data_IF_925957430378
#
_entry.id   IF_925957430378
#
_cell.length_a   1.000
_cell.length_b   1.000
_cell.length_c   1.000
_cell.angle_alpha   90.00
_cell.angle_beta   90.00
_cell.angle_gamma   90.00
#
_symmetry.space_group_name_H-M   'P 1'
#
loop_
_entity.id
_entity.type
_entity.pdbx_description
1 polymer ?
#
# COMPACT_ATOMS: atom_id res chain seq x y z
N UNK A 1 -8.56 10.41 7.32
CA UNK A 1 -8.16 11.36 6.38
C UNK A 1 -9.48 11.17 4.88
N UNK A 2 -9.60 12.55 4.70
CA UNK A 2 -10.36 12.87 3.67
C UNK A 2 -9.58 13.43 2.68
N UNK A 3 -10.04 13.27 1.15
CA UNK A 3 -9.22 14.30 0.08
C UNK A 3 -7.89 14.22 0.23
N UNK A 4 -6.86 13.56 0.92
CA UNK A 4 -5.98 13.54 1.19
C UNK A 4 -4.79 12.34 0.12
N UNK A 5 -3.49 12.87 -0.11
CA UNK A 5 -2.63 12.20 -0.85
C UNK A 5 -1.77 10.72 0.00
N UNK A 6 -2.74 10.62 1.55
CA UNK A 6 -2.65 9.20 1.67
C UNK A 6 -1.18 9.67 2.70
N UNK A 7 -0.36 9.03 3.01
CA UNK A 7 1.17 8.46 4.00
C UNK A 7 1.96 7.85 3.53
N UNK A 8 3.29 8.32 4.04
CA UNK A 8 4.62 7.67 3.26
C UNK A 8 5.75 7.40 4.55
N UNK A 9 5.65 6.07 4.99
CA UNK A 9 6.17 5.31 5.84
C UNK A 9 7.63 4.44 5.10
N UNK A 10 8.84 5.49 6.05
CA UNK A 10 9.83 4.42 5.35
C UNK A 10 10.65 4.91 4.27
N UNK A 11 10.02 5.78 3.35
CA UNK A 11 10.86 6.03 2.11
C UNK A 11 11.83 7.29 2.30
N UNK A 12 12.82 7.68 1.96
CA UNK A 12 13.97 8.40 1.94
C UNK A 12 15.29 8.29 0.86
N UNK A 13 15.75 9.19 0.40
CA UNK A 13 17.15 9.21 -0.41
C UNK A 13 18.18 8.56 -0.29
N UNK A 14 18.96 8.28 -1.03
CA UNK A 14 20.14 7.15 -1.07
C UNK A 14 21.02 8.73 -1.85
N UNK A 15 21.52 9.33 -0.54
CA UNK A 15 22.63 9.68 -0.60
C UNK A 15 23.54 10.03 0.43
N UNK A 16 24.60 9.08 0.69
CA UNK A 16 25.84 9.07 1.60
C UNK A 16 25.56 8.20 2.80
N UNK A 17 24.62 8.12 3.36
CA UNK A 17 24.69 7.31 4.77
C UNK A 17 23.10 7.17 5.77
N UNK A 18 22.45 5.52 4.82
CA UNK A 18 21.38 4.99 5.67
C UNK A 18 20.68 6.04 5.95
N UNK A 19 19.26 5.21 5.08
CA UNK A 19 17.72 5.47 5.20
C UNK A 19 17.63 4.53 6.74
N UNK A 20 16.85 5.49 7.35
CA UNK A 20 16.30 4.90 8.70
C UNK A 20 14.40 4.36 7.94
N UNK A 21 14.53 2.84 7.51
CA UNK A 21 13.44 2.43 7.67
C UNK A 21 12.94 2.16 8.84
N UNK A 22 11.56 2.70 8.99
CA UNK A 22 10.83 2.08 10.63
C UNK A 22 10.88 0.08 10.18
N UNK A 23 11.41 -0.01 11.37
CA UNK A 23 11.62 -1.59 11.98
C UNK A 23 9.92 -1.38 13.24
N UNK A 24 9.10 -2.89 13.00
CA UNK A 24 8.31 -3.40 13.92
C UNK A 24 7.70 -2.28 14.50
N UNK A 25 6.40 -1.84 13.46
CA UNK A 25 5.03 -1.42 13.99
C UNK A 25 4.09 -1.39 13.60
N UNK A 26 2.81 -1.15 13.88
CA UNK A 26 1.58 -1.36 14.01
C UNK A 26 1.22 -0.35 13.25
N UNK A 27 0.34 -0.45 12.43
CA UNK A 27 -0.78 0.56 11.26
C UNK A 27 -2.52 -0.06 12.23
N UNK A 28 -3.10 0.57 12.50
CA UNK A 28 -4.12 0.30 13.20
C UNK A 28 -5.52 1.41 13.01
N UNK A 29 -6.66 0.59 12.72
CA UNK A 29 -7.58 1.57 12.58
C UNK A 29 -7.81 3.18 11.57
N UNK A 30 -6.94 2.63 10.45
CA UNK A 30 -6.58 4.15 9.51
C UNK A 30 -8.10 3.69 8.00
N UNK A 31 -8.49 4.89 8.15
CA UNK A 31 -9.41 5.29 7.38
C UNK A 31 -9.21 6.49 6.25
N UNK A 32 -9.52 6.24 5.21
CA UNK A 32 -8.95 7.08 3.97
C UNK A 32 -10.56 7.50 2.94
N UNK A 33 -10.47 8.34 2.68
CA UNK A 33 -11.47 8.92 1.72
C UNK A 33 -11.55 9.62 0.50
N UNK A 34 -11.43 9.20 -0.50
CA UNK A 34 -10.87 10.16 -1.58
C UNK A 34 -11.68 10.38 -2.85
N UNK A 35 -13.07 9.75 -2.61
CA UNK A 35 -14.33 9.66 -3.49
C UNK A 35 -14.61 11.12 -4.52
N UNK A 36 -14.33 11.98 -3.52
CA UNK A 36 -14.63 13.53 -3.87
C UNK A 36 -13.21 13.72 -5.04
N UNK A 37 -12.26 13.33 -4.91
CA UNK A 37 -11.12 13.77 -6.11
C UNK A 37 -11.17 13.74 -7.15
N UNK A 38 -10.89 14.11 -8.11
CA UNK A 38 -11.33 13.56 -9.95
C UNK A 38 -9.66 13.07 -9.96
N UNK A 39 -9.00 13.51 -9.41
CA UNK A 39 -7.35 13.22 -9.77
C UNK A 39 -6.64 12.09 -9.08
N UNK A 40 -5.32 11.67 -9.45
CA UNK A 40 -4.99 10.28 -8.42
C UNK A 40 -4.26 10.46 -7.61
N UNK A 41 -4.74 10.54 -6.19
CA UNK A 41 -3.93 10.30 -5.16
C UNK A 41 -3.16 8.86 -4.75
N UNK A 42 -1.93 9.19 -4.19
CA UNK A 42 -0.73 8.09 -3.40
C UNK A 42 -1.23 6.66 -2.79
N UNK A 43 -2.68 7.17 -1.97
CA UNK A 43 -2.59 6.07 -0.88
C UNK A 43 -1.74 6.28 0.02
N UNK A 44 -1.65 4.93 0.69
CA UNK A 44 -0.62 4.89 2.02
C UNK A 44 0.12 3.47 1.00
N UNK A 45 1.49 4.31 1.12
CA UNK A 45 3.00 3.63 0.50
C UNK A 45 3.66 3.84 1.75
N UNK A 46 3.99 2.06 2.00
CA UNK A 46 5.30 1.53 3.33
C UNK A 46 6.12 0.73 2.69
N UNK A 47 7.06 1.60 2.78
CA UNK A 47 8.99 1.05 2.79
C UNK A 47 9.33 0.70 4.18
N UNK A 48 9.07 -0.75 4.37
CA UNK A 48 9.90 -1.37 5.51
C UNK A 48 10.81 -2.14 5.29
N UNK A 49 12.10 -1.93 6.81
CA UNK A 49 13.38 -2.25 6.86
C UNK A 49 13.74 -3.75 6.85
N UNK A 50 14.99 -3.82 7.17
CA UNK A 50 15.85 -5.29 6.63
C UNK A 50 16.18 -5.79 8.08
N UNK A 51 15.68 -7.19 8.48
CA UNK A 51 16.39 -8.29 9.65
C UNK A 51 15.94 -7.91 10.97
N UNK A 52 15.56 -8.87 11.52
CA UNK A 52 14.04 -9.43 11.28
C UNK A 52 13.35 -8.09 12.28
N UNK A 53 11.81 -7.94 11.17
CA UNK A 53 10.87 -6.81 11.66
C UNK A 53 9.65 -7.27 11.64
N UNK A 54 8.79 -7.42 12.30
CA UNK A 54 7.21 -7.46 12.68
C UNK A 54 6.42 -6.20 11.99
N UNK A 55 5.67 -6.40 10.85
CA UNK A 55 5.14 -5.07 10.22
C UNK A 55 3.70 -5.81 10.70
N UNK A 56 3.08 -5.60 11.50
CA UNK A 56 1.28 -5.70 11.47
C UNK A 56 0.38 -4.23 11.01
N UNK A 57 -0.81 -4.59 9.62
CA UNK A 57 -1.70 -3.50 9.08
C UNK A 57 -2.82 -4.48 9.61
N UNK A 58 -3.66 -3.47 10.22
CA UNK A 58 -4.94 -3.84 10.73
C UNK A 58 -6.06 -2.94 10.72
N UNK A 59 -7.11 -3.02 10.44
CA UNK A 59 -8.69 -2.96 10.31
C UNK A 59 -8.32 -1.54 9.50
N UNK A 60 -8.14 -2.05 8.73
CA UNK A 60 -7.78 -0.44 7.51
C UNK A 60 -8.84 -0.19 6.04
N UNK A 61 -9.71 0.98 6.05
CA UNK A 61 -10.74 0.73 5.13
C UNK A 61 -10.15 2.40 4.30
N UNK A 62 -10.10 2.25 3.27
CA UNK A 62 -9.29 3.24 1.61
C UNK A 62 -10.10 2.76 0.51
N UNK A 63 -10.60 4.54 0.02
CA UNK A 63 -11.34 4.27 -0.66
C UNK A 63 -10.99 5.46 -1.73
N UNK A 64 -10.91 4.72 -3.17
CA UNK A 64 -10.37 5.75 -4.17
C UNK A 64 -9.01 6.00 -3.84
N UNK A 65 -8.27 4.80 -3.37
CA UNK A 65 -6.86 5.07 -2.79
C UNK A 65 -6.03 3.60 -2.80
N UNK A 66 -4.33 3.47 -3.05
CA UNK A 66 -3.61 2.11 -2.83
C UNK A 66 -3.48 2.06 -1.63
N UNK A 67 -3.11 0.89 -1.00
CA UNK A 67 -2.34 0.06 -0.26
C UNK A 67 -1.06 -0.73 -1.21
N UNK A 68 -0.10 0.12 -0.99
CA UNK A 68 1.09 -0.32 -1.22
C UNK A 68 2.30 -0.79 -0.41
N UNK A 69 3.05 -1.78 -0.21
CA UNK A 69 3.67 -2.59 0.63
C UNK A 69 5.13 -2.93 -0.35
N UNK A 70 6.02 -2.12 0.20
CA UNK A 70 7.55 -2.38 -0.21
C UNK A 70 7.77 -3.18 1.25
N UNK A 71 8.26 -4.74 1.15
CA UNK A 71 8.98 -5.90 2.35
C UNK A 71 10.28 -6.04 1.72
N UNK A 72 11.03 -5.74 3.17
CA UNK A 72 12.25 -6.48 2.51
C UNK A 72 13.24 -7.04 3.87
N UNK A 73 13.86 -8.05 4.20
CA UNK A 73 12.80 -8.79 4.32
C UNK A 73 12.51 -9.02 6.17
N UNK A 74 10.93 -9.38 6.17
CA UNK A 74 10.29 -9.08 7.68
C UNK A 74 8.86 -9.90 7.92
N UNK A 75 8.63 -10.19 8.27
CA UNK A 75 6.79 -10.58 8.85
C UNK A 75 6.12 -9.59 8.84
N UNK A 76 4.56 -9.73 7.58
CA UNK A 76 4.01 -8.95 7.09
C UNK A 76 2.82 -9.36 7.68
N UNK A 77 1.59 -8.91 8.54
CA UNK A 77 0.61 -9.50 8.86
C UNK A 77 -0.86 -8.58 8.60
N UNK A 78 -1.47 -8.37 7.65
CA UNK A 78 -2.71 -7.94 6.88
C UNK A 78 -3.92 -8.52 7.67
N UNK A 79 -4.58 -7.77 8.31
CA UNK A 79 -6.28 -8.26 8.73
C UNK A 79 -6.92 -7.42 9.00
N UNK A 80 -8.66 -7.40 8.54
CA UNK A 80 -9.41 -6.74 8.07
C UNK A 80 -9.10 -5.66 6.84
N UNK A 81 -8.35 -5.62 5.69
CA UNK A 81 -7.87 -4.90 4.96
C UNK A 81 -8.98 -4.56 4.10
N UNK A 82 -9.83 -3.37 3.67
CA UNK A 82 -11.02 -2.96 3.05
C UNK A 82 -10.04 -2.27 2.10
N UNK A 83 -9.81 -1.65 0.81
CA UNK A 83 -8.92 -1.27 -0.03
C UNK A 83 -9.89 -0.99 -1.40
N UNK A 84 -10.01 0.09 -2.20
CA UNK A 84 -10.87 0.13 -3.00
C UNK A 84 -10.11 1.49 -4.03
N UNK A 85 -10.08 1.19 -4.85
CA UNK A 85 -9.51 1.66 -6.71
C UNK A 85 -9.92 1.70 -7.60
N UNK A 86 -10.22 2.78 -8.30
CA UNK A 86 -10.60 2.65 -9.96
C UNK A 86 -9.37 2.33 -10.73
N UNK A 87 -9.56 0.69 -11.47
CA UNK A 87 -9.46 0.24 -12.48
C UNK A 87 -8.54 0.85 -13.40
N UNK A 88 -9.02 2.11 -13.63
CA UNK A 88 -8.17 3.09 -14.79
C UNK A 88 -6.72 3.94 -13.68
N UNK A 89 -6.45 3.89 -12.15
CA UNK A 89 -5.56 4.43 -11.96
C UNK A 89 -4.27 3.52 -11.30
N UNK A 90 -4.80 2.20 -11.70
CA UNK A 90 -3.74 0.86 -10.82
C UNK A 90 -4.76 0.58 -9.52
N UNK A 91 -3.97 -0.51 -8.84
CA UNK A 91 -4.13 -1.72 -8.37
C UNK A 91 -4.85 -0.95 -6.90
N UNK A 92 -5.57 -1.73 -6.51
CA UNK A 92 -5.83 -1.32 -5.00
C UNK A 92 -5.26 -1.69 -3.70
N UNK A 93 -4.56 -2.90 -3.69
CA UNK A 93 -3.36 -3.71 -3.16
C UNK A 93 -2.08 -4.01 -3.74
N UNK A 94 -0.86 -3.07 -3.53
CA UNK A 94 0.67 -3.51 -4.39
C UNK A 94 1.30 -4.28 -3.33
N UNK A 95 1.73 -5.36 -3.54
CA UNK A 95 2.74 -6.36 -3.13
C UNK A 95 4.07 -6.22 -3.60
N UNK A 96 4.64 -5.32 -3.63
CA UNK A 96 6.48 -6.12 -4.07
C UNK A 96 7.42 -6.89 -2.78
N UNK A 97 7.21 -8.03 -3.91
CA UNK A 97 7.73 -9.17 -3.46
C UNK A 97 9.31 -9.63 -4.37
N UNK A 98 10.22 -9.32 -4.38
CA UNK A 98 11.17 -9.77 -4.98
C UNK A 98 12.61 -11.58 -4.88
N UNK A 99 12.66 -11.90 -5.64
CA UNK A 99 13.48 -13.18 -5.10
C UNK A 99 14.74 -13.11 -5.86
N UNK A 100 16.13 -12.41 -5.30
CA UNK A 100 17.16 -12.01 -5.63
C UNK A 100 17.47 -12.33 -7.16
N UNK A 101 17.62 -10.98 -8.06
CA UNK A 101 18.63 -10.80 -9.16
C UNK A 101 19.26 -9.78 -9.23
N UNK A 102 19.03 -8.82 -8.55
CA UNK A 102 19.48 -7.33 -8.64
C UNK A 102 20.02 -6.50 -7.40
N UNK A 103 21.09 -6.17 -7.49
CA UNK A 103 21.81 -5.33 -6.46
C UNK A 103 21.60 -3.75 -6.05
N UNK A 104 20.32 -2.89 -7.04
CA UNK A 104 20.46 -1.87 -7.11
C UNK A 104 18.56 -1.39 -7.13
N UNK A 105 18.24 -0.84 -6.00
CA UNK A 105 16.88 -0.62 -5.92
C UNK A 105 15.50 -1.28 -5.59
N UNK A 106 15.90 -2.57 -5.76
CA UNK A 106 14.81 -3.93 -5.53
C UNK A 106 15.18 -4.61 -4.66
N UNK A 107 13.93 -5.02 -3.68
CA UNK A 107 13.42 -5.68 -2.66
C UNK A 107 13.79 -7.04 -2.27
N UNK A 108 14.01 -7.76 -1.13
CA UNK A 108 14.24 -9.13 -0.69
C UNK A 108 13.27 -9.53 -0.05
N UNK A 109 12.48 -10.98 -0.64
CA UNK A 109 12.07 -11.87 0.38
C UNK A 109 13.01 -12.86 0.68
N UNK A 110 13.11 -13.46 2.17
CA UNK A 110 14.19 -14.12 2.40
C UNK A 110 12.97 -15.62 2.72
N UNK A 111 13.59 -17.03 1.88
CA UNK A 111 13.08 -18.26 2.28
C UNK A 111 12.08 -17.80 3.64
N UNK A 112 12.06 -17.71 5.08
CA UNK A 112 12.00 -17.31 5.99
C UNK A 112 10.66 -16.52 6.41
N UNK A 113 10.37 -15.62 4.99
CA UNK A 113 9.72 -14.18 5.06
C UNK A 113 8.00 -14.58 5.54
N UNK A 114 7.36 -14.79 6.45
CA UNK A 114 5.63 -14.68 7.05
C UNK A 114 4.98 -13.69 6.53
N UNK A 115 4.38 -13.95 5.38
CA UNK A 115 3.11 -13.22 5.18
C UNK A 115 1.95 -13.97 5.76
N UNK A 116 0.76 -13.12 6.51
CA UNK A 116 -0.03 -13.49 7.07
C UNK A 116 -1.23 -12.73 6.47
N UNK A 117 -2.17 -13.07 5.84
CA UNK A 117 -3.60 -12.66 5.31
C UNK A 117 -4.56 -12.96 5.80
N UNK A 118 -5.57 -11.93 6.66
CA UNK A 118 -6.85 -12.55 6.59
C UNK A 118 -8.19 -11.40 6.87
N UNK A 119 -8.90 -11.93 5.65
CA UNK A 119 -9.67 -10.38 5.72
C UNK A 119 -9.74 -9.53 5.08
N UNK A 120 -9.04 -9.64 3.58
CA UNK A 120 -8.26 -8.93 2.78
C UNK A 120 -9.39 -8.61 1.43
N UNK A 121 -9.98 -7.61 1.23
CA UNK A 121 -10.60 -7.04 0.41
C UNK A 121 -9.73 -5.76 -0.04
N UNK A 122 -9.06 -6.13 -1.66
CA UNK A 122 -8.47 -5.00 -2.24
C UNK A 122 -9.27 -5.59 -3.80
N UNK A 123 -10.52 -4.12 -3.80
CA UNK A 123 -10.88 -4.43 -5.17
C UNK A 123 -10.61 -3.16 -6.01
N UNK A 124 -10.71 -3.26 -7.31
CA UNK A 124 -10.58 -2.66 -8.47
C UNK A 124 -11.88 -2.32 -9.16
N UNK A 125 -12.68 -1.51 -8.78
CA UNK A 125 -13.98 -0.56 -9.22
C UNK A 125 -13.47 -0.28 -10.57
N UNK A 126 -14.80 -1.12 -11.68
CA UNK A 126 -14.70 -0.12 -12.82
C UNK A 126 -15.14 1.01 -12.71
N UNK A 127 -15.08 1.90 -13.39
CA UNK A 127 -15.70 3.37 -13.71
C UNK A 127 -16.24 3.45 -14.20
N UNK A 128 -17.85 3.00 -13.81
CA UNK A 128 -19.21 3.49 -14.42
C UNK A 128 -18.84 4.62 -15.39
N UNK A 129 -18.92 4.30 -16.81
CA UNK A 129 -18.85 5.44 -17.49
C UNK A 129 -20.32 6.07 -17.50
N UNK A 130 -20.43 7.12 -16.95
CA UNK A 130 -21.33 8.38 -16.58
C UNK A 130 -22.11 8.27 -18.50
N UNK A 131 -22.68 7.38 -18.54
CA UNK A 131 -23.75 7.82 -20.11
C UNK A 131 -24.59 8.90 -19.74
N UNK A 132 -23.92 10.23 -19.72
CA UNK A 132 -24.85 10.95 -19.48
C UNK A 132 -25.75 11.05 -20.71
N UNK A 133 -27.22 10.92 -20.55
CA UNK A 133 -28.33 10.92 -21.12
C UNK A 133 -28.45 12.65 -21.34
N UNK A 134 -27.95 12.86 -23.14
CA UNK A 134 -28.49 13.95 -23.52
C UNK A 134 -29.91 14.03 -23.00
N UNK A 135 -30.50 14.77 -22.37
CA UNK A 135 -31.80 15.58 -22.77
C UNK A 135 -32.17 16.43 -23.23
N UNK A 136 -32.73 16.29 -24.63
CA UNK A 136 -33.69 16.69 -25.70
C UNK A 136 -32.77 18.26 -26.30
#
# INVERSE_FOLDING_TARGET
MTNSAGMLIGYGVVKGKYLSIPQNFKLNAIRLDNRQVAYKLRGIQISSGNTPSFVAITNVRMTRATLELHNQPQHLFLRNINVMQTSAIGPALKMHFDLRKDVRGQFMARQDTLLSLANVHAINEKRAEFRGYRQD
#
